data_IF_671464270899
#
_entry.id   IF_671464270899
#
_cell.length_a   1.000
_cell.length_b   1.000
_cell.length_c   1.000
_cell.angle_alpha   90.00
_cell.angle_beta   90.00
_cell.angle_gamma   90.00
#
_symmetry.space_group_name_H-M   'P 1'
#
loop_
_entity.id
_entity.type
_entity.pdbx_description
1 polymer ?
#
# COMPACT_ATOMS: atom_id res chain seq x y z
N UNK A 1 -11.56 -19.65 25.68
CA UNK A 1 -12.17 -18.84 25.61
C UNK A 1 -12.57 -17.52 25.18
N UNK A 2 -11.78 -16.91 25.89
CA UNK A 2 -11.60 -15.56 25.82
C UNK A 2 -10.34 -15.41 24.55
N UNK A 3 -9.60 -16.17 24.13
CA UNK A 3 -8.59 -16.47 23.13
C UNK A 3 -8.73 -15.46 21.77
N UNK A 4 -10.06 -15.97 21.32
CA UNK A 4 -10.55 -15.86 20.36
C UNK A 4 -10.76 -13.68 19.62
N UNK A 5 -11.55 -13.77 20.60
CA UNK A 5 -11.87 -11.98 19.99
C UNK A 5 -10.56 -11.55 20.75
N UNK A 6 -10.15 -11.52 21.41
CA UNK A 6 -9.03 -10.88 21.51
C UNK A 6 -7.82 -11.11 20.26
N UNK A 7 -8.07 -12.48 19.88
CA UNK A 7 -7.11 -12.73 18.50
C UNK A 7 -7.19 -11.70 17.00
N UNK A 8 -9.03 -11.28 17.61
CA UNK A 8 -9.38 -10.65 16.35
C UNK A 8 -8.55 -9.07 16.08
N UNK A 9 -8.03 -8.92 16.73
CA UNK A 9 -6.94 -7.94 17.17
C UNK A 9 -5.81 -7.86 16.09
N UNK A 10 -5.23 -8.96 16.53
CA UNK A 10 -4.12 -9.49 15.22
C UNK A 10 -4.50 -9.64 14.37
N UNK A 11 -5.85 -10.78 13.76
CA UNK A 11 -6.01 -10.81 12.42
C UNK A 11 -5.94 -9.06 12.17
N UNK A 12 -7.08 -8.19 12.85
CA UNK A 12 -7.33 -6.40 12.35
C UNK A 12 -5.95 -6.32 11.47
N UNK A 13 -4.98 -6.18 12.77
CA UNK A 13 -3.30 -5.87 12.31
C UNK A 13 -3.00 -6.22 10.79
N UNK A 14 -3.10 -7.98 10.83
CA UNK A 14 -2.35 -8.54 9.83
C UNK A 14 -3.24 -8.53 8.66
N UNK A 15 -4.74 -8.40 8.60
CA UNK A 15 -5.64 -8.16 7.09
C UNK A 15 -5.28 -6.38 7.35
N UNK A 16 -4.82 -5.51 7.45
CA UNK A 16 -4.66 -3.92 7.34
C UNK A 16 -3.13 -4.18 7.11
N UNK A 17 -1.87 -4.44 7.56
CA UNK A 17 -0.81 -5.05 6.86
C UNK A 17 -0.44 -5.50 5.81
N UNK A 18 -1.19 -6.73 5.52
CA UNK A 18 -1.39 -7.61 4.29
C UNK A 18 -1.99 -6.40 3.56
N UNK A 19 -3.24 -6.02 3.36
CA UNK A 19 -3.90 -4.70 2.36
C UNK A 19 -2.60 -3.72 2.33
N UNK A 20 -2.13 -3.02 3.21
CA UNK A 20 -1.38 -2.24 3.27
C UNK A 20 -0.19 -2.51 2.10
N UNK A 21 0.55 -3.46 2.07
CA UNK A 21 1.26 -4.12 1.30
C UNK A 21 0.98 -4.31 -0.17
N UNK A 22 -0.24 -5.25 0.08
CA UNK A 22 -0.39 -5.71 -1.26
C UNK A 22 -1.29 -4.60 -2.30
N UNK A 23 -2.04 -3.37 -1.21
CA UNK A 23 -2.94 -2.27 -2.25
C UNK A 23 -2.13 -0.97 -1.89
N UNK A 24 -1.82 -0.67 -0.86
CA UNK A 24 -1.77 0.34 -0.39
C UNK A 24 -0.03 0.82 -0.09
N UNK A 25 0.43 0.48 -1.01
CA UNK A 25 2.51 1.17 -0.82
C UNK A 25 2.77 0.81 0.36
N UNK A 26 2.25 0.00 1.29
CA UNK A 26 2.90 -0.06 2.56
C UNK A 26 2.57 1.05 3.55
N UNK A 27 1.27 1.88 3.14
CA UNK A 27 1.13 2.69 4.46
C UNK A 27 -0.19 2.22 5.11
N UNK A 28 -0.11 2.07 6.28
CA UNK A 28 -1.03 2.04 7.41
C UNK A 28 -0.80 3.12 8.63
N UNK A 29 -2.23 2.87 9.28
CA UNK A 29 -2.09 3.61 10.44
C UNK A 29 -2.61 2.34 11.46
N UNK A 30 -2.51 2.04 12.73
CA UNK A 30 -3.14 0.91 13.72
C UNK A 30 -2.90 1.87 15.05
N UNK A 31 -4.35 2.34 15.19
CA UNK A 31 -4.54 2.94 16.95
C UNK A 31 -5.54 2.62 17.78
N UNK A 32 -5.12 2.03 18.84
CA UNK A 32 -6.27 1.36 19.94
C UNK A 32 -6.86 2.95 20.62
N UNK A 33 -8.02 3.08 20.27
CA UNK A 33 -8.38 3.71 21.34
C UNK A 33 -9.30 3.55 22.75
N UNK A 34 -9.28 2.46 22.80
CA UNK A 34 -10.15 2.05 23.92
C UNK A 34 -9.61 0.43 23.88
N UNK A 35 -9.24 -0.34 25.17
CA UNK A 35 -9.13 -2.13 25.12
C UNK A 35 -10.11 -2.55 24.48
N UNK A 36 -11.39 -1.98 23.92
CA UNK A 36 -12.56 -2.68 23.47
C UNK A 36 -12.57 -1.90 21.65
N UNK A 37 -12.15 -0.83 21.66
CA UNK A 37 -11.77 -0.49 20.03
C UNK A 37 -10.65 0.20 19.33
N UNK A 38 -10.46 -0.31 18.22
CA UNK A 38 -9.47 -0.20 17.27
C UNK A 38 -9.78 0.12 16.06
N UNK A 39 -9.00 1.38 15.83
CA UNK A 39 -9.00 2.01 14.66
C UNK A 39 -8.15 1.68 13.69
N UNK A 40 -8.19 1.03 12.80
CA UNK A 40 -6.86 1.21 11.51
C UNK A 40 -7.31 1.66 10.31
N UNK A 41 -6.01 1.86 9.94
CA UNK A 41 -6.65 2.80 7.99
C UNK A 41 -5.24 2.33 7.40
N UNK A 42 -5.58 2.05 6.10
CA UNK A 42 -4.80 2.05 4.80
C UNK A 42 -5.27 2.72 4.03
N UNK A 43 -4.53 3.94 3.08
CA UNK A 43 -5.15 4.88 2.24
C UNK A 43 -6.24 5.60 3.35
N UNK A 44 -7.28 4.94 2.04
CA UNK A 44 -8.42 5.72 2.06
C UNK A 44 -9.69 4.69 3.00
N UNK A 45 -9.03 3.52 2.96
CA UNK A 45 -9.90 2.55 4.19
C UNK A 45 -9.74 2.92 5.83
N UNK A 46 -10.75 2.33 6.09
CA UNK A 46 -10.73 2.61 7.66
C UNK A 46 -11.70 1.59 7.86
N UNK A 47 -10.79 0.68 9.23
CA UNK A 47 -11.44 -0.94 9.49
C UNK A 47 -11.45 0.04 11.55
N UNK A 48 -12.69 0.13 11.63
CA UNK A 48 -13.12 -0.44 12.93
C UNK A 48 -13.15 -1.09 13.12
N UNK A 49 -12.79 -1.63 14.98
CA UNK A 49 -12.96 -3.43 15.15
C UNK A 49 -13.39 -2.71 16.67
N UNK A 50 -15.03 -2.57 17.04
CA UNK A 50 -15.21 -2.77 19.07
C UNK A 50 -15.52 -4.02 18.86
N UNK A 51 -14.91 -4.44 20.12
CA UNK A 51 -15.49 -6.00 20.64
C UNK A 51 -15.65 -5.81 21.80
N UNK A 52 -16.32 -6.49 22.22
CA UNK A 52 -17.28 -7.05 23.88
C UNK A 52 -16.37 -8.74 24.39
N UNK A 53 -17.02 -8.55 25.26
CA UNK A 53 -16.79 -10.36 26.22
C UNK A 53 -16.97 -11.72 24.73
N UNK A 54 -17.81 -11.19 23.64
CA UNK A 54 -18.46 -12.70 23.62
C UNK A 54 -18.76 -12.33 22.02
N UNK A 55 -18.87 -11.02 21.29
CA UNK A 55 -18.85 -10.48 20.00
C UNK A 55 -17.66 -8.92 19.72
N UNK A 56 -17.68 -9.14 18.43
CA UNK A 56 -16.56 -8.41 17.73
C UNK A 56 -17.60 -7.80 16.37
N UNK A 57 -17.91 -6.70 16.20
CA UNK A 57 -18.66 -5.70 15.68
C UNK A 57 -17.40 -5.18 14.47
N UNK A 58 -16.79 -5.34 13.13
CA UNK A 58 -15.98 -5.20 12.25
C UNK A 58 -16.57 -4.10 11.21
N UNK A 59 -15.89 -2.95 10.91
CA UNK A 59 -16.69 -1.99 10.15
C UNK A 59 -15.70 -1.52 9.25
N UNK A 60 -15.80 -2.62 8.05
CA UNK A 60 -14.64 -1.61 6.67
C UNK A 60 -15.73 -0.61 5.79
N UNK A 61 -14.87 0.54 5.82
CA UNK A 61 -15.71 2.05 5.51
C UNK A 61 -14.54 2.29 4.25
N UNK A 62 -15.22 3.13 3.13
CA UNK A 62 -13.86 3.81 2.28
C UNK A 62 -14.91 5.09 1.85
N UNK A 63 -14.72 6.67 1.90
CA UNK A 63 -15.76 7.13 2.02
C UNK A 63 -17.00 6.81 2.38
N UNK A 64 -18.01 6.83 1.32
CA UNK A 64 -19.75 6.52 1.71
C UNK A 64 -20.07 4.85 2.25
N UNK A 65 -19.06 4.47 1.24
CA UNK A 65 -18.85 3.10 0.76
C UNK A 65 -18.88 2.19 2.42
N UNK A 66 -19.69 1.43 2.99
CA UNK A 66 -19.32 0.48 4.59
C UNK A 66 -19.90 -0.99 4.52
N UNK A 67 -18.91 -1.81 4.86
CA UNK A 67 -19.61 -3.06 4.78
C UNK A 67 -19.12 -3.58 6.66
N UNK A 68 -19.77 -4.30 6.70
CA UNK A 68 -19.77 -5.32 8.30
C UNK A 68 -19.17 -6.70 8.22
N UNK A 69 -18.35 -7.25 9.01
CA UNK A 69 -18.40 -8.48 9.45
C UNK A 69 -18.99 -8.67 10.70
N UNK A 70 -19.57 -9.15 11.28
CA UNK A 70 -20.01 -9.64 12.58
C UNK A 70 -19.37 -10.92 13.37
N UNK A 71 -18.75 -11.13 14.37
CA UNK A 71 -18.14 -12.51 14.92
C UNK A 71 -18.65 -12.41 16.19
N UNK A 72 -19.34 -13.53 16.83
CA UNK A 72 -20.06 -13.86 17.53
C UNK A 72 -19.30 -15.05 18.43
N UNK A 73 -19.20 -15.23 19.69
CA UNK A 73 -18.77 -16.37 20.06
C UNK A 73 -20.20 -17.21 20.98
N UNK A 74 -20.43 -18.41 20.88
CA UNK A 74 -21.78 -19.09 21.17
C UNK A 74 -21.33 -20.39 21.64
N UNK A 75 -20.86 -20.59 23.35
CA UNK A 75 -20.69 -21.55 24.11
C UNK A 75 -18.98 -21.99 23.20
N UNK A 76 -19.23 -23.32 22.26
CA UNK A 76 -17.86 -23.80 21.76
C UNK A 76 -17.64 -23.56 19.87
N UNK A 77 -18.64 -22.57 19.71
CA UNK A 77 -18.86 -21.98 18.40
C UNK A 77 -18.32 -20.71 18.07
N UNK A 78 -18.14 -20.71 16.81
CA UNK A 78 -17.65 -19.31 16.31
C UNK A 78 -19.25 -19.42 15.38
N UNK A 79 -20.07 -17.79 15.59
CA UNK A 79 -20.75 -17.64 14.16
C UNK A 79 -20.47 -16.38 13.55
N UNK A 80 -20.36 -16.32 12.24
CA UNK A 80 -19.26 -15.41 11.59
C UNK A 80 -20.53 -14.73 10.21
N UNK A 81 -20.09 -13.43 9.83
CA UNK A 81 -21.45 -13.15 8.54
C UNK A 81 -21.19 -11.96 8.53
N UNK A 82 -21.32 -11.81 6.85
CA UNK A 82 -21.06 -10.44 6.49
C UNK A 82 -22.53 -9.93 6.06
N UNK A 83 -22.57 -8.16 6.83
CA UNK A 83 -24.27 -8.39 6.65
C UNK A 83 -24.96 -8.22 5.05
N UNK A 84 -24.09 -8.33 3.81
CA UNK A 84 -24.33 -7.97 2.84
C UNK A 84 -24.98 -9.21 2.07
N UNK A 85 -24.12 -10.31 2.74
CA UNK A 85 -24.95 -11.74 2.18
C UNK A 85 -25.54 -12.66 3.20
N UNK A 86 -25.88 -11.74 4.55
CA UNK A 86 -26.55 -12.75 5.33
C UNK A 86 -26.38 -13.89 5.93
N UNK A 87 -25.28 -14.53 5.43
CA UNK A 87 -24.98 -15.77 5.58
C UNK A 87 -24.29 -16.29 6.73
N UNK A 88 -24.98 -16.60 7.64
CA UNK A 88 -24.32 -16.98 8.65
C UNK A 88 -23.07 -18.07 8.36
N UNK A 89 -21.70 -18.27 8.97
CA UNK A 89 -21.15 -19.29 8.96
C UNK A 89 -20.97 -20.09 10.24
N UNK A 90 -20.64 -20.95 10.59
CA UNK A 90 -20.40 -21.32 11.81
C UNK A 90 -19.76 -22.63 11.77
N UNK A 91 -19.00 -22.08 12.84
CA UNK A 91 -17.09 -23.10 12.77
C UNK A 91 -17.21 -23.70 14.21
N UNK A 92 -17.37 -24.95 14.88
CA UNK A 92 -17.11 -25.43 15.83
C UNK A 92 -16.00 -24.98 16.59
N UNK A 93 -15.21 -25.22 17.66
CA UNK A 93 -14.04 -24.79 18.36
C UNK A 93 -13.91 -26.19 19.12
N UNK A 94 -12.53 -26.76 18.39
CA UNK A 94 -12.00 -27.90 19.37
C UNK A 94 -10.51 -27.10 18.97
N UNK A 95 -9.43 -28.08 19.76
CA UNK A 95 -8.49 -27.35 20.13
C UNK A 95 -7.02 -27.45 18.59
N UNK A 96 -7.88 -28.26 17.51
CA UNK A 96 -7.29 -28.37 16.25
C UNK A 96 -8.14 -27.50 15.08
N UNK A 97 -9.67 -27.23 15.56
CA UNK A 97 -10.21 -25.90 14.14
C UNK A 97 -9.77 -24.68 14.83
N UNK A 98 -9.13 -24.33 16.14
CA UNK A 98 -8.89 -22.79 16.69
C UNK A 98 -8.08 -22.31 15.30
N UNK A 99 -7.17 -22.67 14.97
CA UNK A 99 -6.15 -21.81 13.71
C UNK A 99 -6.83 -21.57 12.67
N UNK A 100 -7.11 -22.92 11.97
CA UNK A 100 -8.14 -23.01 10.93
C UNK A 100 -9.39 -21.68 10.73
N UNK A 101 -10.33 -21.21 11.87
CA UNK A 101 -11.39 -20.50 12.17
C UNK A 101 -10.32 -19.21 12.26
N UNK A 102 -9.14 -18.99 12.82
CA UNK A 102 -8.62 -17.58 12.73
C UNK A 102 -8.25 -17.07 11.23
N UNK A 103 -7.64 -18.18 10.35
CA UNK A 103 -7.12 -17.85 8.72
C UNK A 103 -8.18 -17.75 7.96
N UNK A 104 -9.94 -18.31 8.17
CA UNK A 104 -10.79 -17.90 7.81
C UNK A 104 -11.50 -16.52 7.53
N UNK A 105 -11.46 -16.34 8.81
CA UNK A 105 -11.91 -15.40 8.98
C UNK A 105 -10.80 -14.08 8.48
N UNK A 106 -10.19 -14.27 8.69
CA UNK A 106 -8.77 -13.66 8.20
C UNK A 106 -9.04 -12.94 6.75
N UNK A 107 -8.82 -14.41 5.95
CA UNK A 107 -9.44 -14.23 4.51
C UNK A 107 -10.56 -13.68 4.18
N UNK A 108 -12.01 -13.69 4.96
CA UNK A 108 -13.06 -13.50 4.44
C UNK A 108 -12.93 -11.57 4.68
N UNK A 109 -11.96 -10.51 5.67
CA UNK A 109 -12.21 -9.96 5.87
C UNK A 109 -11.00 -9.33 4.63
N UNK A 110 -10.09 -10.07 4.57
CA UNK A 110 -9.43 -9.45 3.72
C UNK A 110 -9.95 -8.91 2.38
N UNK A 111 -10.76 -10.44 1.78
CA UNK A 111 -11.68 -10.41 0.44
C UNK A 111 -12.49 -8.95 0.65
N UNK A 112 -13.28 -8.89 1.27
CA UNK A 112 -14.59 -7.63 1.58
C UNK A 112 -13.53 -6.61 1.72
N UNK A 113 -12.25 -6.04 2.73
CA UNK A 113 -11.33 -4.73 2.27
C UNK A 113 -10.96 -4.87 0.75
N UNK A 114 -10.77 -5.84 0.13
CA UNK A 114 -10.36 -5.64 -1.20
C UNK A 114 -11.56 -5.07 -2.10
N UNK A 115 -12.26 -6.02 -1.87
CA UNK A 115 -13.56 -5.85 -2.92
C UNK A 115 -14.54 -4.14 -2.35
N UNK A 116 -14.15 -3.62 -1.22
CA UNK A 116 -14.73 -2.38 -0.68
C UNK A 116 -13.54 -1.48 -1.33
N UNK A 117 -12.49 -1.28 -1.53
CA UNK A 117 -11.27 -1.02 -2.03
C UNK A 117 -11.67 -0.66 -3.81
N UNK A 118 -11.49 -1.79 -4.38
CA UNK A 118 -11.86 -1.89 -5.76
C UNK A 118 -13.04 -0.89 -5.81
N UNK A 119 -14.45 -0.68 -5.31
CA UNK A 119 -15.57 -0.35 -5.56
C UNK A 119 -15.01 1.72 -4.90
N UNK A 120 -14.10 2.08 -4.27
CA UNK A 120 -14.10 3.39 -4.03
C UNK A 120 -13.61 3.86 -4.55
N UNK A 121 -14.23 4.89 -5.89
CA UNK A 121 -13.57 5.73 -6.68
C UNK A 121 -12.82 6.81 -6.21
N UNK A 122 -12.50 7.00 -4.87
CA UNK A 122 -11.60 8.02 -4.05
C UNK A 122 -10.54 7.51 -4.16
N UNK A 123 -10.05 6.48 -4.68
CA UNK A 123 -8.35 5.32 -4.73
C UNK A 123 -7.47 6.11 -5.29
N UNK A 124 -6.72 6.82 -4.84
CA UNK A 124 -5.01 6.35 -4.59
C UNK A 124 -4.53 4.55 -4.17
N UNK A 125 -5.08 3.83 -4.98
CA UNK A 125 -4.56 2.29 -4.65
C UNK A 125 -2.98 2.93 -4.60
N UNK A 126 -2.20 1.70 -4.13
CA UNK A 126 -0.82 1.82 -4.99
C UNK A 126 -0.27 1.25 -6.23
N UNK A 127 -1.43 2.38 -7.01
CA UNK A 127 -1.33 2.20 -8.41
C UNK A 127 0.07 1.58 -9.36
N UNK A 128 1.28 1.72 -8.44
CA UNK A 128 2.21 1.15 -8.95
C UNK A 128 3.12 0.06 -9.38
N UNK A 129 1.92 -0.66 -9.22
CA UNK A 129 2.47 -2.21 -9.04
C UNK A 129 1.96 -3.30 -10.15
N UNK A 130 0.60 -2.79 -10.32
CA UNK A 130 0.08 -4.03 -11.12
C UNK A 130 -0.74 -4.02 -12.76
N UNK A 131 -1.20 -2.28 -12.08
CA UNK A 131 -2.03 -1.50 -13.93
C UNK A 131 -1.69 -0.49 -14.59
N UNK A 132 -0.39 -0.13 -15.46
CA UNK A 132 -0.89 0.86 -16.60
C UNK A 132 -0.87 2.19 -15.66
N UNK A 133 -0.09 2.92 -15.35
CA UNK A 133 -0.17 4.34 -15.22
C UNK A 133 -0.29 4.88 -16.74
N UNK A 134 -1.30 5.66 -16.76
CA UNK A 134 -1.54 6.64 -17.81
C UNK A 134 -1.39 7.93 -17.58
N UNK A 135 -1.73 8.20 -16.55
CA UNK A 135 -1.23 9.46 -15.82
C UNK A 135 -0.46 10.75 -15.39
N UNK A 136 -0.02 11.57 -15.44
CA UNK A 136 0.98 12.13 -13.98
C UNK A 136 0.25 12.54 -13.08
N UNK A 137 1.06 11.83 -12.39
CA UNK A 137 0.78 11.67 -11.00
C UNK A 137 1.59 12.76 -10.14
N UNK A 138 2.73 13.55 -11.00
CA UNK A 138 3.49 14.43 -9.79
C UNK A 138 3.11 16.06 -11.04
N UNK A 139 2.34 16.37 -10.42
CA UNK A 139 1.98 17.99 -10.93
C UNK A 139 3.75 18.58 -10.84
N UNK A 140 4.36 19.18 -11.96
CA UNK A 140 5.70 20.11 -11.87
C UNK A 140 5.56 20.34 -13.11
N UNK A 141 7.51 21.26 -13.07
CA UNK A 141 7.84 21.61 -14.41
C UNK A 141 9.00 20.22 -14.74
N UNK A 142 8.86 20.11 -15.88
CA UNK A 142 9.71 19.32 -16.74
C UNK A 142 11.01 19.50 -17.18
N UNK A 143 12.11 19.41 -15.97
CA UNK A 143 13.75 19.58 -16.21
C UNK A 143 14.28 18.85 -17.45
N UNK A 144 14.70 19.30 -18.37
CA UNK A 144 15.68 19.36 -19.31
C UNK A 144 16.93 19.37 -19.07
N UNK A 145 17.28 17.81 -18.79
CA UNK A 145 19.10 17.74 -18.30
C UNK A 145 20.07 17.55 -19.59
N UNK A 146 21.47 18.33 -19.23
CA UNK A 146 22.08 17.58 -20.03
C UNK A 146 22.55 16.01 -19.42
N UNK A 147 23.12 15.57 -20.84
CA UNK A 147 23.68 13.96 -20.89
C UNK A 147 24.80 13.22 -19.94
N UNK A 148 25.55 14.35 -19.49
CA UNK A 148 26.21 14.38 -17.96
C UNK A 148 25.13 13.73 -17.06
N UNK A 149 24.61 14.43 -16.85
CA UNK A 149 23.67 14.60 -15.81
C UNK A 149 22.61 13.03 -16.08
N UNK A 150 22.12 13.08 -17.75
CA UNK A 150 21.58 11.33 -17.37
C UNK A 150 22.15 10.78 -17.20
N UNK A 151 23.34 10.18 -17.39
CA UNK A 151 24.30 8.99 -17.66
C UNK A 151 24.63 9.16 -16.23
N UNK A 152 24.60 9.78 -15.29
CA UNK A 152 24.72 9.74 -13.80
C UNK A 152 23.69 9.44 -13.12
N UNK A 153 22.53 9.75 -13.55
CA UNK A 153 20.92 9.10 -13.07
C UNK A 153 21.05 7.98 -13.47
N UNK A 154 21.02 7.45 -14.95
CA UNK A 154 21.05 6.18 -15.58
C UNK A 154 21.86 4.56 -14.65
N UNK A 155 22.76 5.26 -14.00
CA UNK A 155 23.96 4.69 -13.29
C UNK A 155 23.77 4.50 -11.90
N UNK A 156 23.41 5.49 -11.43
CA UNK A 156 22.33 5.09 -9.93
C UNK A 156 21.22 4.44 -9.72
N UNK A 157 20.68 4.68 -10.76
CA UNK A 157 19.43 3.33 -10.71
C UNK A 157 19.76 2.64 -11.52
N UNK A 158 20.71 1.77 -12.11
CA UNK A 158 21.05 0.66 -12.48
C UNK A 158 21.10 0.32 -11.35
N UNK A 159 22.16 0.73 -10.80
CA UNK A 159 23.45 0.31 -9.57
C UNK A 159 21.81 0.20 -8.27
N UNK A 160 20.78 0.52 -8.47
CA UNK A 160 19.74 0.49 -7.43
C UNK A 160 18.68 -0.36 -7.37
N UNK A 161 18.30 -0.51 -8.98
CA UNK A 161 17.52 -1.31 -9.28
C UNK A 161 18.52 -2.90 -9.54
N UNK A 162 19.49 -2.93 -10.00
CA UNK A 162 20.44 -4.04 -10.13
C UNK A 162 19.66 -4.86 -11.57
N UNK A 163 19.38 -3.53 -12.51
CA UNK A 163 18.96 -3.94 -13.76
C UNK A 163 18.75 -3.25 -14.77
N UNK A 164 19.14 -2.90 -15.84
CA UNK A 164 19.95 -1.59 -16.89
C UNK A 164 18.64 -0.79 -16.86
N UNK A 165 18.96 0.10 -16.69
CA UNK A 165 17.93 1.46 -16.72
C UNK A 165 18.90 2.64 -17.88
N UNK A 166 18.55 3.42 -18.73
CA UNK A 166 18.48 3.91 -19.77
C UNK A 166 17.64 5.10 -19.57
N UNK A 167 18.11 6.87 -20.01
CA UNK A 167 16.94 7.99 -20.42
C UNK A 167 16.26 7.40 -22.02
N UNK A 168 17.09 6.99 -22.67
CA UNK A 168 16.05 6.49 -23.62
C UNK A 168 15.58 5.68 -23.84
N UNK A 169 13.75 5.53 -24.34
CA UNK A 169 13.20 4.96 -23.92
C UNK A 169 12.40 3.89 -25.05
N UNK A 170 13.32 4.22 -26.42
CA UNK A 170 12.86 3.23 -27.78
C UNK A 170 12.67 2.04 -27.39
N UNK A 171 13.88 1.14 -26.36
CA UNK A 171 14.17 -0.36 -26.56
C UNK A 171 14.21 -0.58 -25.21
N UNK A 172 14.33 -0.21 -24.12
CA UNK A 172 14.48 -1.03 -22.86
C UNK A 172 13.95 -1.12 -21.95
N UNK A 173 13.74 -2.12 -20.98
CA UNK A 173 13.05 -2.45 -20.35
C UNK A 173 12.20 -1.60 -19.44
N UNK A 174 13.34 -0.60 -18.55
CA UNK A 174 13.28 0.00 -17.61
C UNK A 174 13.96 1.93 -18.76
N UNK A 175 13.47 2.58 -18.49
CA UNK A 175 13.73 3.78 -18.59
C UNK A 175 13.41 5.00 -18.09
N UNK A 176 14.38 6.38 -17.89
CA UNK A 176 14.05 7.60 -17.45
C UNK A 176 13.13 8.28 -18.53
N UNK A 177 11.88 8.88 -18.56
CA UNK A 177 10.82 9.63 -19.41
C UNK A 177 11.20 10.99 -19.05
N UNK A 178 10.70 11.37 -17.80
CA UNK A 178 10.84 12.50 -17.43
C UNK A 178 11.49 13.04 -16.36
N UNK A 179 12.22 14.02 -16.02
CA UNK A 179 12.79 14.64 -14.65
C UNK A 179 11.71 15.97 -14.30
N UNK A 180 11.08 16.04 -13.59
CA UNK A 180 10.30 17.05 -12.63
C UNK A 180 10.59 17.54 -11.45
N UNK A 181 10.62 18.97 -11.27
CA UNK A 181 10.68 19.42 -9.94
C UNK A 181 8.97 19.39 -10.12
N UNK A 182 9.04 19.95 -8.79
CA UNK A 182 7.29 19.78 -7.69
C UNK A 182 8.42 20.69 -6.60
N UNK A 183 7.45 21.38 -6.29
CA UNK A 183 7.30 21.87 -4.80
C UNK A 183 9.06 21.87 -3.85
N UNK A 184 10.03 22.33 -5.18
CA UNK A 184 11.53 22.21 -4.53
C UNK A 184 11.66 20.44 -4.48
N UNK A 185 11.17 19.95 -5.11
CA UNK A 185 11.79 18.24 -4.63
C UNK A 185 11.52 17.51 -5.97
N UNK A 186 12.90 16.68 -6.36
CA UNK A 186 13.16 16.51 -7.80
C UNK A 186 12.86 14.55 -7.97
N UNK A 187 11.63 14.70 -8.48
CA UNK A 187 11.09 13.42 -9.16
C UNK A 187 11.25 12.90 -10.37
N UNK A 188 11.93 11.73 -10.36
CA UNK A 188 12.35 10.94 -11.73
C UNK A 188 11.12 10.15 -12.41
N UNK A 189 10.53 10.60 -13.00
CA UNK A 189 9.52 9.73 -14.13
C UNK A 189 10.39 8.50 -14.29
N UNK A 190 10.36 7.30 -14.56
CA UNK A 190 10.30 5.94 -15.00
C UNK A 190 9.29 5.37 -15.62
N UNK A 191 9.60 5.17 -17.32
CA UNK A 191 8.94 4.02 -17.74
C UNK A 191 9.57 2.60 -18.01
N UNK A 192 8.35 1.84 -17.35
CA UNK A 192 8.31 0.11 -18.32
C UNK A 192 7.96 0.07 -19.70
N UNK A 193 8.51 -0.62 -20.09
CA UNK A 193 8.30 -0.50 -21.69
C UNK A 193 7.24 -1.98 -21.96
N UNK A 194 7.97 -3.05 -20.95
CA UNK A 194 7.31 -4.57 -20.43
C UNK A 194 5.85 -4.01 -20.05
N UNK A 195 5.52 -3.45 -19.36
CA UNK A 195 4.51 -2.97 -18.59
C UNK A 195 3.52 -1.95 -19.22
N UNK A 196 4.40 -1.22 -19.73
CA UNK A 196 3.71 0.13 -20.33
C UNK A 196 3.31 1.07 -18.87
N UNK A 197 4.23 0.83 -18.32
CA UNK A 197 3.38 1.79 -16.91
C UNK A 197 4.87 2.90 -16.90
N UNK A 198 4.31 3.72 -15.95
CA UNK A 198 4.79 4.85 -15.21
C UNK A 198 5.41 5.17 -13.93
N UNK A 199 5.97 5.19 -13.23
CA UNK A 199 6.42 4.88 -11.95
C UNK A 199 7.03 6.64 -11.52
N UNK A 200 7.74 6.46 -9.80
CA UNK A 200 7.89 7.94 -10.32
C UNK A 200 8.90 7.98 -8.27
N UNK A 201 10.16 8.18 -8.16
CA UNK A 201 11.51 8.47 -7.13
C UNK A 201 11.21 10.22 -7.13
N UNK A 202 11.39 10.35 -5.98
CA UNK A 202 12.04 11.53 -5.26
C UNK A 202 13.25 11.34 -5.33
N UNK A 203 14.52 12.15 -5.58
CA UNK A 203 15.37 11.80 -5.62
C UNK A 203 16.53 11.48 -4.54
N UNK A 204 15.90 12.88 -3.12
CA UNK A 204 16.35 12.94 -2.21
C UNK A 204 15.85 11.64 -1.45
N UNK A 205 15.30 10.77 -1.27
CA UNK A 205 15.15 9.42 -1.05
C UNK A 205 16.03 8.27 -1.33
N UNK A 206 16.82 8.52 -1.92
CA UNK A 206 17.95 7.91 -2.43
C UNK A 206 19.21 7.76 -1.91
N UNK A 207 19.30 9.38 -1.09
CA UNK A 207 20.65 9.53 0.01
C UNK A 207 20.57 8.39 0.89
N UNK A 208 19.17 8.34 1.89
CA UNK A 208 19.31 7.04 3.26
C UNK A 208 19.18 6.01 2.14
N UNK A 209 19.39 5.42 0.56
CA UNK A 209 19.23 3.88 0.23
C UNK A 209 20.35 3.08 -0.25
N UNK A 210 21.00 4.52 -0.48
CA UNK A 210 22.22 4.02 -1.22
C UNK A 210 23.52 5.02 -0.70
N UNK A 211 23.62 4.85 0.38
CA UNK A 211 24.72 5.81 1.19
C UNK A 211 26.29 5.92 0.48
N UNK A 212 26.93 4.87 0.29
CA UNK A 212 28.25 5.21 -0.48
C UNK A 212 27.81 5.89 -1.70
N UNK A 213 26.42 6.69 -2.11
CA UNK A 213 26.33 7.40 -3.21
C UNK A 213 25.48 8.78 -3.27
N UNK A 214 25.70 9.06 -1.47
CA UNK A 214 25.12 9.99 -1.18
C UNK A 214 25.39 11.70 -1.47
N UNK A 215 26.75 11.68 -1.59
CA UNK A 215 27.57 13.05 -2.25
C UNK A 215 27.24 12.94 -3.78
N UNK A 216 27.02 11.85 -4.76
CA UNK A 216 26.62 12.07 -5.92
C UNK A 216 24.79 12.35 -6.00
N UNK A 217 24.29 11.83 -5.04
CA UNK A 217 22.87 12.10 -5.27
C UNK A 217 23.14 13.55 -5.15
N UNK A 218 23.38 14.17 -3.93
CA UNK A 218 23.44 15.70 -3.56
C UNK A 218 23.50 16.60 -4.69
N UNK A 219 24.91 16.20 -5.05
CA UNK A 219 25.70 17.14 -6.23
C UNK A 219 24.38 17.16 -7.98
N UNK A 220 23.65 16.12 -7.87
CA UNK A 220 22.67 15.97 -9.22
C UNK A 220 21.55 16.45 -8.59
N UNK A 221 21.02 16.80 -7.16
CA UNK A 221 20.11 17.44 -6.76
C UNK A 221 20.37 18.87 -6.84
N UNK A 222 21.76 19.29 -6.96
CA UNK A 222 21.99 20.72 -7.27
C UNK A 222 22.11 21.45 -8.20
N UNK A 223 22.60 20.19 -9.01
CA UNK A 223 22.46 20.34 -10.45
C UNK A 223 21.26 20.75 -11.14
N UNK A 224 20.56 20.03 -11.05
CA UNK A 224 19.17 19.68 -11.73
C UNK A 224 18.73 21.08 -10.89
N UNK A 225 18.34 21.34 -9.79
CA UNK A 225 18.01 22.79 -9.56
C UNK A 225 18.50 24.06 -9.97
N UNK A 226 19.95 24.25 -10.15
CA UNK A 226 20.38 25.11 -11.16
C UNK A 226 20.07 25.27 -12.67
N UNK A 227 19.50 24.10 -13.20
CA UNK A 227 19.18 24.56 -14.10
C UNK A 227 17.72 24.97 -14.56
N UNK A 228 17.05 25.27 -13.60
CA UNK A 228 15.70 26.18 -13.46
C UNK A 228 16.06 27.41 -13.35
N UNK A 229 17.19 27.94 -13.15
CA UNK A 229 17.54 29.41 -12.86
C UNK A 229 18.07 30.04 -14.21
#
# INVERSE_FOLDING_TARGET
>A
MHALVNYVENITFNVIRRASNELFCNTFSFSSTSPSKIIASTGNITLILVKSNTKVDLTISCGKLKRKLKVSLDEDKIIYWNEDDNKKRIEKLNIYSFPSALTTIEEEMFKILTKISLECQLQSLCFSYKKRIKNVLVQGVRINVDDNTKHKLERIFTLMYKKSVKSDCNDNDLCIKNIILSNRKIFIQFYDNLKSNYWYVELSELINRIPDYASEVLELIDTIRSTER
#
